data_IF_138063194128
#
_entry.id   IF_138063194128
#
_cell.length_a   1.000
_cell.length_b   1.000
_cell.length_c   1.000
_cell.angle_alpha   90.00
_cell.angle_beta   90.00
_cell.angle_gamma   90.00
#
_symmetry.space_group_name_H-M   'P 1'
#
loop_
_entity.id
_entity.type
_entity.pdbx_description
1 polymer ?
#
# COMPACT_ATOMS: atom_id res chain seq x y z
N UNK A 1 14.06 -4.76 -10.55
CA UNK A 1 14.40 -4.29 -11.78
C UNK A 1 14.73 -2.94 -12.43
N UNK A 2 13.77 -2.06 -11.35
CA UNK A 2 13.93 -0.47 -11.74
C UNK A 2 15.65 0.12 -11.12
N UNK A 3 15.75 -0.58 -9.90
CA UNK A 3 17.00 0.17 -9.29
C UNK A 3 18.36 -0.55 -9.64
N UNK A 4 18.00 -1.25 -10.62
CA UNK A 4 18.76 -2.05 -11.07
C UNK A 4 19.30 -1.03 -12.31
N UNK A 5 18.05 -0.51 -13.23
CA UNK A 5 18.39 0.51 -14.48
C UNK A 5 18.64 1.79 -13.67
N UNK A 6 18.58 2.53 -12.81
CA UNK A 6 18.63 3.79 -12.41
C UNK A 6 20.26 3.25 -12.41
N UNK A 7 20.57 2.69 -11.10
CA UNK A 7 22.59 2.33 -10.69
C UNK A 7 22.80 2.05 -12.04
N UNK A 8 22.45 1.17 -13.24
CA UNK A 8 23.07 0.79 -14.56
C UNK A 8 23.65 2.75 -15.16
N UNK A 9 22.51 3.40 -15.25
CA UNK A 9 22.65 4.76 -15.90
C UNK A 9 23.21 5.54 -14.85
N UNK A 10 23.71 5.51 -13.92
CA UNK A 10 24.66 6.60 -13.11
C UNK A 10 24.07 7.09 -11.87
N UNK A 11 22.54 6.59 -11.71
CA UNK A 11 21.56 7.40 -10.68
C UNK A 11 21.86 6.91 -9.21
N UNK A 12 22.39 7.62 -8.13
CA UNK A 12 22.36 6.97 -7.21
C UNK A 12 21.00 6.88 -6.48
N UNK A 13 20.44 5.25 -5.69
CA UNK A 13 18.97 5.23 -5.77
C UNK A 13 19.20 4.19 -4.46
N UNK A 14 18.04 4.16 -3.31
CA UNK A 14 17.93 3.75 -2.20
C UNK A 14 16.25 3.16 -2.45
N UNK A 15 16.61 2.10 -1.52
CA UNK A 15 15.09 1.67 -2.01
C UNK A 15 14.81 0.92 -0.41
N UNK A 16 13.29 1.42 -0.27
CA UNK A 16 12.45 0.89 1.00
C UNK A 16 11.62 -0.09 0.42
N UNK A 17 11.62 -1.30 1.53
CA UNK A 17 9.93 -2.17 0.95
C UNK A 17 9.28 -1.59 2.03
N UNK A 18 8.34 -1.00 2.26
CA UNK A 18 7.36 -0.02 3.42
C UNK A 18 6.43 -1.35 3.69
N UNK A 19 5.90 -1.97 2.74
CA UNK A 19 4.98 -3.75 3.13
C UNK A 19 5.68 -4.20 3.74
N UNK A 20 6.83 -4.86 3.84
CA UNK A 20 7.40 -5.75 5.04
C UNK A 20 7.92 -4.93 6.16
N UNK A 21 8.11 -3.82 6.35
CA UNK A 21 8.14 -2.44 7.46
C UNK A 21 7.42 -2.72 8.33
N UNK A 22 5.94 -2.36 7.48
CA UNK A 22 4.79 -2.16 8.30
C UNK A 22 4.43 -3.52 8.69
N UNK A 23 3.99 -4.55 8.15
CA UNK A 23 3.88 -5.64 8.50
C UNK A 23 4.63 -6.24 9.78
N UNK A 24 5.80 -5.60 9.79
CA UNK A 24 6.85 -6.41 11.29
C UNK A 24 6.73 -5.08 12.27
N UNK A 25 5.95 -3.83 11.96
CA UNK A 25 5.68 -3.26 13.07
C UNK A 25 4.28 -3.51 13.98
N UNK A 26 3.54 -3.83 12.74
CA UNK A 26 2.04 -3.99 13.43
C UNK A 26 2.00 -5.58 14.13
N UNK A 27 2.64 -6.45 13.52
CA UNK A 27 2.58 -8.08 14.24
C UNK A 27 3.93 -8.21 15.64
N UNK A 28 3.35 -6.85 16.56
CA UNK A 28 4.28 -6.87 17.61
C UNK A 28 3.52 -6.74 18.66
N UNK A 29 3.89 -7.03 20.18
CA UNK A 29 3.15 -7.05 21.57
C UNK A 29 2.57 -5.60 21.60
N UNK A 30 3.77 -4.78 21.54
CA UNK A 30 3.56 -3.72 21.88
C UNK A 30 2.37 -2.70 21.04
N UNK A 31 2.59 -3.12 20.05
CA UNK A 31 1.41 -2.50 19.06
C UNK A 31 0.04 -3.06 18.95
N UNK A 32 -0.03 -4.16 19.38
CA UNK A 32 -1.21 -5.15 19.38
C UNK A 32 -1.95 -4.74 20.74
N UNK A 33 -1.30 -4.79 22.13
CA UNK A 33 -1.74 -3.98 22.99
C UNK A 33 -2.47 -2.53 22.98
N UNK A 34 -1.22 -1.67 22.22
CA UNK A 34 -1.99 0.17 21.76
C UNK A 34 -3.32 -0.26 21.39
N UNK A 35 -2.78 -1.08 19.94
CA UNK A 35 -4.27 -1.46 19.62
C UNK A 35 -5.76 -1.73 20.24
N UNK A 36 -5.61 -2.76 21.35
CA UNK A 36 -6.60 -2.91 22.29
C UNK A 36 -7.00 -2.27 23.05
N UNK A 37 -6.09 -1.33 23.48
CA UNK A 37 -6.30 -0.23 24.33
C UNK A 37 -7.15 0.85 23.71
N UNK A 38 -6.33 1.22 22.51
CA UNK A 38 -7.27 2.50 21.48
C UNK A 38 -8.92 1.90 21.54
N UNK A 39 -8.63 0.61 21.41
CA UNK A 39 -10.82 -0.18 20.58
C UNK A 39 -10.85 0.48 21.96
N UNK A 40 -10.57 -0.39 23.30
CA UNK A 40 -11.60 -0.23 24.58
C UNK A 40 -12.04 1.15 24.80
N UNK A 41 -11.24 2.63 24.79
CA UNK A 41 -11.06 3.79 24.77
C UNK A 41 -12.35 3.86 24.22
N UNK A 42 -12.32 3.51 22.71
CA UNK A 42 -13.37 4.47 21.53
C UNK A 42 -14.98 3.70 22.03
N UNK A 43 -14.66 2.43 22.38
CA UNK A 43 -16.28 1.83 22.59
C UNK A 43 -17.41 2.58 22.94
N UNK A 44 -16.93 3.26 24.42
CA UNK A 44 -18.09 3.85 24.73
C UNK A 44 -18.45 5.27 23.88
N UNK A 45 -17.31 6.11 23.09
CA UNK A 45 -17.76 6.81 22.20
C UNK A 45 -18.49 6.66 20.91
N UNK A 46 -18.18 5.95 20.52
CA UNK A 46 -18.98 5.45 19.38
C UNK A 46 -20.45 4.83 19.39
N UNK A 47 -21.01 4.20 21.16
CA UNK A 47 -22.02 3.97 21.09
C UNK A 47 -22.63 5.55 21.17
N UNK A 48 -22.70 6.56 21.63
CA UNK A 48 -23.05 7.43 22.00
C UNK A 48 -22.77 8.40 20.91
N UNK A 49 -22.46 8.01 20.14
CA UNK A 49 -22.52 8.82 18.43
C UNK A 49 -23.74 7.57 17.71
N UNK A 50 -23.25 6.92 17.97
CA UNK A 50 -24.15 6.15 17.19
C UNK A 50 -25.83 6.34 17.62
N UNK A 51 -25.87 6.17 18.53
CA UNK A 51 -27.40 6.29 19.36
C UNK A 51 -28.01 7.52 18.93
N UNK A 52 -27.45 8.67 18.57
CA UNK A 52 -27.92 10.08 17.85
C UNK A 52 -28.65 10.09 16.81
N UNK A 53 -28.38 8.55 15.40
CA UNK A 53 -28.59 8.42 14.27
C UNK A 53 -29.54 7.61 14.83
N UNK A 54 -30.15 6.53 15.68
CA UNK A 54 -30.98 5.48 15.71
C UNK A 54 -32.13 5.65 15.31
N UNK A 55 -32.55 4.90 14.64
CA UNK A 55 -33.50 5.05 13.96
C UNK A 55 -34.45 3.83 13.63
N UNK A 56 -35.98 3.46 13.79
CA UNK A 56 -36.16 2.06 13.93
C UNK A 56 -37.17 1.60 12.74
N UNK A 57 -37.09 3.03 11.29
CA UNK A 57 -37.28 2.40 10.37
C UNK A 57 -36.36 2.51 9.29
N UNK A 58 -34.93 3.29 9.76
CA UNK A 58 -34.19 3.17 8.46
C UNK A 58 -33.38 1.78 8.88
N UNK A 59 -32.26 1.09 7.63
CA UNK A 59 -31.86 0.36 7.16
C UNK A 59 -30.61 0.98 7.15
N UNK A 60 -29.40 -0.40 7.10
CA UNK A 60 -27.77 0.70 7.79
C UNK A 60 -27.28 1.17 6.58
N UNK A 61 -27.89 0.99 5.40
CA UNK A 61 -27.96 1.71 3.28
C UNK A 61 -28.28 3.36 3.59
N UNK A 62 -29.19 3.26 4.56
CA UNK A 62 -30.10 4.80 5.03
C UNK A 62 -29.08 5.75 5.44
N UNK A 63 -27.99 5.39 6.01
CA UNK A 63 -26.97 6.05 7.15
C UNK A 63 -26.20 6.48 6.21
N UNK A 64 -25.65 8.17 6.68
CA UNK A 64 -24.42 8.62 6.42
C UNK A 64 -23.00 7.49 6.62
N UNK A 65 -22.32 7.80 5.39
CA UNK A 65 -21.45 6.98 5.20
C UNK A 65 -19.83 6.78 6.37
N UNK A 66 -19.61 8.17 7.22
CA UNK A 66 -19.26 8.03 8.16
C UNK A 66 -20.18 7.44 9.63
N UNK A 67 -21.37 6.74 9.08
CA UNK A 67 -22.22 6.37 10.25
C UNK A 67 -21.96 5.33 10.33
N UNK A 68 -22.19 4.88 8.78
CA UNK A 68 -21.65 3.28 8.79
C UNK A 68 -20.86 2.41 8.89
N UNK A 69 -20.03 3.08 8.90
CA UNK A 69 -18.20 2.85 9.43
C UNK A 69 -18.20 3.29 10.66
N UNK A 70 -18.45 3.72 11.79
CA UNK A 70 -18.67 3.89 12.97
C UNK A 70 -19.84 2.35 13.77
N UNK A 71 -21.04 2.54 12.93
CA UNK A 71 -21.58 0.82 13.22
C UNK A 71 -20.63 -0.29 13.82
N UNK A 72 -20.25 -0.57 11.71
CA UNK A 72 -19.20 -1.78 11.81
C UNK A 72 -18.33 -1.66 12.88
N UNK A 73 -17.52 -0.75 13.11
CA UNK A 73 -16.40 -0.45 14.12
C UNK A 73 -17.10 -0.85 15.45
N UNK A 74 -18.29 -0.45 15.95
CA UNK A 74 -18.71 -0.65 17.26
C UNK A 74 -18.99 -1.96 17.14
N UNK A 75 -19.58 -2.43 16.18
CA UNK A 75 -20.05 -3.86 15.98
C UNK A 75 -19.11 -4.94 16.33
N UNK A 76 -17.80 -4.78 15.89
CA UNK A 76 -16.41 -5.53 15.31
C UNK A 76 -15.67 -5.30 16.95
N UNK A 77 -15.72 -4.40 17.39
CA UNK A 77 -15.20 -4.22 18.82
C UNK A 77 -15.86 -4.77 19.60
N UNK A 78 -17.22 -4.47 19.79
CA UNK A 78 -17.97 -5.25 20.79
C UNK A 78 -17.99 -6.92 20.48
N UNK A 79 -18.04 -7.46 19.56
CA UNK A 79 -17.88 -9.13 19.18
C UNK A 79 -16.08 -9.18 20.07
N UNK A 80 -14.82 -8.52 19.95
CA UNK A 80 -13.68 -8.90 20.37
C UNK A 80 -13.61 -8.78 22.24
N UNK A 81 -14.37 -7.71 22.53
CA UNK A 81 -14.81 -7.37 24.11
C UNK A 81 -15.40 -8.37 24.75
N UNK A 82 -16.75 -9.23 24.10
CA UNK A 82 -17.83 -10.11 24.49
C UNK A 82 -17.26 -11.84 24.27
N UNK A 83 -16.64 -11.81 23.03
CA UNK A 83 -16.71 -13.13 22.25
C UNK A 83 -15.23 -13.57 21.97
N UNK A 84 -14.40 -12.74 22.05
CA UNK A 84 -13.06 -13.11 21.94
C UNK A 84 -12.03 -12.26 23.04
N UNK A 85 -12.52 -12.39 24.13
CA UNK A 85 -11.75 -11.99 24.85
C UNK A 85 -10.52 -12.59 25.01
N UNK A 86 -10.08 -13.90 24.73
CA UNK A 86 -9.41 -14.64 24.71
C UNK A 86 -8.18 -14.87 23.97
N UNK A 87 -8.49 -14.09 22.34
CA UNK A 87 -7.82 -13.78 21.63
C UNK A 87 -6.72 -12.07 22.00
N UNK A 88 -7.95 -10.88 22.09
CA UNK A 88 -7.36 -9.95 23.24
C UNK A 88 -5.84 -10.48 23.94
N UNK A 89 -6.35 -11.74 25.40
CA UNK A 89 -5.67 -11.62 26.52
C UNK A 89 -4.13 -12.23 25.56
N UNK A 90 -3.87 -12.83 24.91
CA UNK A 90 -3.16 -14.25 24.56
C UNK A 90 -2.16 -13.79 23.22
N UNK A 91 -3.38 -13.28 22.10
CA UNK A 91 -2.60 -13.68 21.08
C UNK A 91 -1.31 -12.14 21.10
N UNK A 92 -1.59 -11.29 21.56
CA UNK A 92 -0.24 -9.97 22.52
C UNK A 92 1.21 -10.88 22.66
N UNK A 93 1.20 -12.16 23.13
CA UNK A 93 2.17 -12.63 23.62
C UNK A 93 2.91 -14.06 22.80
N UNK A 94 1.90 -14.20 22.11
CA UNK A 94 2.67 -15.57 20.64
C UNK A 94 2.81 -15.07 19.95
N UNK A 95 2.67 -13.60 19.18
CA UNK A 95 2.33 -13.00 18.01
C UNK A 95 4.19 -12.76 17.77
N UNK A 96 5.36 -12.80 19.03
CA UNK A 96 6.46 -12.95 18.45
C UNK A 96 7.46 -14.35 17.69
N UNK A 97 6.64 -15.75 19.20
CA UNK A 97 6.67 -17.01 18.70
C UNK A 97 6.38 -17.41 17.09
N UNK A 98 4.84 -16.74 16.82
CA UNK A 98 4.38 -17.02 15.47
C UNK A 98 4.87 -16.23 14.16
N UNK A 99 5.79 -15.42 14.34
CA UNK A 99 6.34 -14.65 13.52
C UNK A 99 7.83 -15.60 13.56
N UNK A 100 7.93 -15.96 14.06
CA UNK A 100 9.49 -16.41 14.48
C UNK A 100 9.47 -17.89 13.39
N UNK A 101 8.22 -18.55 13.71
CA UNK A 101 8.22 -20.09 13.35
C UNK A 101 8.30 -19.59 11.62
N UNK A 102 7.80 -18.46 10.91
CA UNK A 102 7.58 -18.18 9.90
C UNK A 102 9.03 -17.90 9.03
N UNK A 103 10.35 -17.77 10.29
CA UNK A 103 11.41 -17.81 9.84
C UNK A 103 12.36 -18.32 9.73
N UNK A 104 11.98 -19.44 10.58
CA UNK A 104 12.99 -20.52 11.04
C UNK A 104 12.66 -22.09 10.19
N UNK A 105 13.39 -22.37 9.37
CA UNK A 105 13.51 -23.23 8.23
C UNK A 105 12.48 -24.79 8.87
N UNK A 106 12.87 -25.22 9.56
CA UNK A 106 12.60 -26.29 10.13
C UNK A 106 11.30 -26.02 11.10
N UNK A 107 10.67 -25.26 11.56
CA UNK A 107 9.03 -24.76 12.12
C UNK A 107 8.23 -24.74 11.15
N UNK A 108 8.98 -23.61 9.89
CA UNK A 108 8.14 -23.80 8.92
C UNK A 108 7.74 -24.78 8.17
N UNK A 109 8.66 -25.86 7.98
CA UNK A 109 8.00 -27.01 7.48
C UNK A 109 7.59 -27.71 7.70
N UNK A 110 6.99 -27.52 9.32
CA UNK A 110 6.23 -28.39 10.25
C UNK A 110 4.71 -27.67 10.01
N UNK A 111 4.25 -28.83 9.02
CA UNK A 111 2.80 -28.56 9.09
C UNK A 111 1.91 -28.05 10.37
N UNK A 112 1.54 -28.42 11.48
CA UNK A 112 1.10 -28.07 12.68
C UNK A 112 1.84 -27.04 13.15
N UNK A 113 2.94 -26.86 13.14
CA UNK A 113 3.70 -25.32 13.44
C UNK A 113 3.05 -24.46 12.70
N UNK A 114 3.48 -24.55 11.22
CA UNK A 114 2.70 -23.58 10.15
C UNK A 114 1.46 -23.17 10.50
N UNK A 115 0.65 -24.28 10.58
CA UNK A 115 -1.09 -23.65 10.70
C UNK A 115 -1.49 -23.01 11.43
N UNK A 116 -0.63 -23.51 12.77
CA UNK A 116 -1.27 -22.68 14.39
C UNK A 116 -0.81 -20.84 14.33
N UNK A 117 1.30 -20.94 13.45
CA UNK A 117 1.92 -20.04 13.46
C UNK A 117 0.62 -18.90 12.73
N UNK A 118 -0.14 -19.12 11.60
CA UNK A 118 -0.71 -18.55 10.54
C UNK A 118 -1.99 -18.15 11.34
N UNK A 119 -2.33 -18.85 11.95
CA UNK A 119 -4.15 -18.64 12.88
C UNK A 119 -3.45 -17.77 13.71
N UNK A 120 -2.11 -17.68 14.40
CA UNK A 120 -2.12 -16.20 15.68
C UNK A 120 -1.71 -14.91 14.91
N UNK A 121 -0.92 -15.39 13.48
CA UNK A 121 -0.89 -13.75 12.91
C UNK A 121 -1.97 -13.06 12.32
N UNK A 122 -3.27 -14.22 11.48
CA UNK A 122 -4.26 -13.20 11.42
C UNK A 122 -4.83 -12.91 12.17
N UNK A 123 -5.11 -13.40 13.77
CA UNK A 123 -5.83 -12.85 14.63
C UNK A 123 -5.26 -11.66 15.31
N UNK A 124 -3.85 -11.49 14.92
CA UNK A 124 -3.11 -10.63 15.05
C UNK A 124 -2.98 -9.40 14.38
N UNK A 125 -3.31 -9.58 13.15
CA UNK A 125 -3.23 -8.75 12.14
C UNK A 125 -5.14 -8.14 12.46
N UNK A 126 -6.05 -8.84 12.93
CA UNK A 126 -7.45 -8.52 12.94
C UNK A 126 -7.07 -7.73 14.46
N UNK A 127 -6.48 -7.64 15.38
CA UNK A 127 -6.28 -6.76 16.36
C UNK A 127 -5.51 -5.88 16.35
N UNK A 128 -4.71 -5.83 15.18
CA UNK A 128 -3.63 -4.97 14.82
C UNK A 128 -4.57 -3.76 13.70
N UNK A 129 -5.38 -4.15 13.31
CA UNK A 129 -6.70 -3.43 12.54
C UNK A 129 -8.13 -3.11 13.36
N UNK A 130 -7.87 -3.39 14.31
CA UNK A 130 -9.45 -3.12 15.36
C UNK A 130 -9.85 -1.93 15.80
N UNK A 131 -8.47 -0.77 15.70
CA UNK A 131 -9.22 0.58 16.16
C UNK A 131 -9.66 1.29 14.72
N UNK A 132 -9.44 0.48 13.36
CA UNK A 132 -9.79 1.08 12.04
C UNK A 132 -11.29 0.54 11.28
N UNK A 133 -11.40 -0.41 12.39
CA UNK A 133 -12.73 -1.18 11.22
C UNK A 133 -13.70 0.15 10.94
N UNK A 134 -14.22 -0.16 9.62
CA UNK A 134 -14.20 -1.47 9.15
C UNK A 134 -12.94 -1.99 8.02
N UNK A 135 -12.10 -1.13 8.12
CA UNK A 135 -10.92 -1.59 7.31
C UNK A 135 -10.52 -2.82 8.07
N UNK A 136 -9.73 -3.99 7.71
CA UNK A 136 -9.09 -5.35 7.93
C UNK A 136 -7.81 -5.60 7.05
N UNK A 137 -7.02 -6.25 7.77
CA UNK A 137 -5.44 -6.40 6.71
C UNK A 137 -5.77 -8.25 7.11
N UNK A 138 -4.92 -8.40 6.05
CA UNK A 138 -4.96 -9.79 6.32
C UNK A 138 -3.19 -9.71 4.94
N UNK A 139 -2.49 -10.92 5.19
CA UNK A 139 -1.05 -10.95 4.41
C UNK A 139 -1.49 -10.62 3.12
N UNK A 140 -2.39 -10.93 2.22
CA UNK A 140 -2.58 -10.30 1.02
C UNK A 140 -3.41 -9.60 0.73
N UNK A 141 -3.94 -8.93 1.28
CA UNK A 141 -4.95 -8.09 1.26
C UNK A 141 -5.19 -7.17 2.16
N UNK A 142 -5.13 -5.63 1.89
CA UNK A 142 -6.35 -4.48 2.62
C UNK A 142 -7.72 -4.54 2.25
N UNK A 143 -8.65 -4.03 3.14
CA UNK A 143 -9.69 -4.55 2.72
C UNK A 143 -10.94 -3.50 3.30
N UNK A 144 -11.60 -3.02 2.76
CA UNK A 144 -12.66 -1.98 3.39
C UNK A 144 -14.27 -2.82 2.88
N UNK A 145 -15.14 -3.08 3.44
CA UNK A 145 -16.42 -3.55 3.14
C UNK A 145 -17.59 -2.63 1.91
N UNK A 146 -16.92 -1.04 2.68
CA UNK A 146 -17.61 0.28 2.36
C UNK A 146 -16.32 0.92 1.08
N UNK A 147 -15.59 0.52 0.60
CA UNK A 147 -14.32 1.15 -0.33
C UNK A 147 -14.74 0.93 -1.30
N UNK A 148 -14.79 1.92 -2.41
CA UNK A 148 -15.12 1.94 -3.63
C UNK A 148 -14.05 2.18 -4.96
N UNK A 149 -13.62 1.58 -5.61
CA UNK A 149 -12.91 2.28 -6.55
C UNK A 149 -13.23 3.75 -7.22
N UNK A 150 -13.64 4.75 -6.46
CA UNK A 150 -13.84 5.88 -7.58
C UNK A 150 -12.41 7.00 -6.85
N UNK A 151 -12.45 7.77 -7.54
CA UNK A 151 -11.46 9.01 -6.78
C UNK A 151 -11.77 9.42 -5.90
N UNK A 152 -13.52 10.25 -5.63
CA UNK A 152 -13.69 10.73 -3.96
C UNK A 152 -13.61 9.89 -2.79
N UNK A 153 -13.67 8.30 -3.14
CA UNK A 153 -13.92 7.20 -2.15
C UNK A 153 -12.79 6.88 -1.76
N UNK A 154 -11.43 6.85 -2.81
CA UNK A 154 -10.33 6.89 -2.36
C UNK A 154 -9.42 7.68 -1.77
N UNK A 155 -9.85 9.38 -1.98
CA UNK A 155 -9.31 10.21 -1.47
C UNK A 155 -10.17 10.78 0.00
N UNK A 156 -11.08 9.91 0.11
CA UNK A 156 -11.62 9.97 1.42
C UNK A 156 -10.75 8.99 2.27
N UNK A 157 -10.71 7.86 1.68
CA UNK A 157 -9.57 6.99 2.69
C UNK A 157 -8.36 7.18 3.02
N UNK A 158 -7.74 7.72 1.98
CA UNK A 158 -6.38 8.46 2.00
C UNK A 158 -6.21 9.27 3.45
N UNK A 159 -7.60 10.38 3.40
CA UNK A 159 -7.34 11.25 4.52
C UNK A 159 -7.90 10.93 6.36
N UNK A 160 -9.11 9.97 5.76
CA UNK A 160 -10.15 9.35 7.03
C UNK A 160 -8.60 8.71 8.23
N UNK A 161 -8.53 9.21 9.35
CA UNK A 161 -7.82 8.91 10.30
C UNK A 161 -8.44 8.16 11.02
N UNK A 162 -9.60 7.84 11.09
CA UNK A 162 -10.20 6.38 11.59
C UNK A 162 -10.77 5.60 11.07
N UNK A 163 -10.01 5.14 9.66
CA UNK A 163 -10.08 4.14 9.07
C UNK A 163 -8.74 3.23 8.51
N UNK A 164 -8.03 4.55 8.13
CA UNK A 164 -6.26 4.74 7.58
C UNK A 164 -5.33 4.01 8.74
N UNK A 165 -5.00 3.46 8.90
CA UNK A 165 -3.89 2.34 9.90
C UNK A 165 -2.59 3.32 9.42
N UNK A 166 -2.55 3.56 7.76
CA UNK A 166 -1.20 3.71 6.93
C UNK A 166 -0.93 5.31 8.08
N UNK A 167 -1.78 6.35 8.24
CA UNK A 167 -1.41 7.70 8.30
C UNK A 167 -0.62 7.63 9.56
N UNK A 168 -1.44 6.82 11.39
CA UNK A 168 -0.01 6.62 12.30
C UNK A 168 1.50 6.40 11.92
N UNK A 169 1.39 5.31 10.54
CA UNK A 169 2.69 4.34 10.33
C UNK A 169 3.80 5.46 9.95
N UNK A 170 2.81 6.28 8.63
CA UNK A 170 3.63 7.05 7.61
C UNK A 170 4.30 8.26 8.76
N UNK A 171 3.10 8.43 9.50
CA UNK A 171 3.85 10.30 10.33
C UNK A 171 4.80 9.99 11.65
N UNK A 172 5.20 8.31 11.57
CA UNK A 172 6.00 8.03 12.56
C UNK A 172 7.56 7.98 11.70
N UNK A 173 7.48 7.54 9.81
CA UNK A 173 8.61 6.65 9.65
C UNK A 173 9.18 7.83 8.47
N UNK A 174 7.97 9.29 8.07
CA UNK A 174 8.17 9.52 7.31
C UNK A 174 9.38 10.19 6.67
N UNK A 175 9.96 11.11 8.15
CA UNK A 175 11.40 12.17 8.37
C UNK A 175 12.43 11.42 7.90
N UNK A 176 12.39 9.70 8.39
CA UNK A 176 14.17 8.70 8.28
C UNK A 176 13.81 8.33 6.71
N UNK A 177 12.61 8.95 5.87
CA UNK A 177 12.64 8.59 4.12
C UNK A 177 13.34 9.60 3.58
N UNK A 178 13.29 10.40 4.73
CA UNK A 178 13.89 12.45 3.80
C UNK A 178 15.39 12.47 4.59
N UNK A 179 15.95 11.93 5.28
CA UNK A 179 16.84 11.79 5.94
C UNK A 179 18.29 12.59 5.15
N UNK A 180 18.32 12.17 3.47
CA UNK A 180 18.92 12.16 2.55
C UNK A 180 18.53 13.14 1.32
N UNK A 181 18.50 14.45 1.60
CA UNK A 181 18.33 15.31 0.09
C UNK A 181 18.58 14.34 -1.14
N UNK A 182 17.01 14.15 -2.12
CA UNK A 182 16.51 13.70 -3.02
C UNK A 182 16.04 14.20 -3.78
N UNK A 183 16.18 13.96 -4.82
CA UNK A 183 15.86 14.89 -6.41
C UNK A 183 14.28 14.50 -6.97
N UNK A 184 14.57 12.74 -6.76
CA UNK A 184 13.06 12.20 -7.09
C UNK A 184 12.73 10.75 -6.08
N UNK A 185 11.91 11.06 -6.07
CA UNK A 185 11.02 9.86 -5.05
C UNK A 185 10.18 9.22 -6.32
N UNK A 186 10.17 7.50 -5.90
CA UNK A 186 9.32 6.62 -7.24
C UNK A 186 8.13 6.09 -6.11
N UNK A 187 7.13 6.10 -6.27
CA UNK A 187 6.47 4.84 -5.24
C UNK A 187 5.53 3.91 -6.22
N UNK A 188 5.95 3.01 -6.19
CA UNK A 188 5.25 1.69 -6.91
C UNK A 188 3.74 1.06 -6.23
N UNK A 189 3.03 1.21 -6.72
CA UNK A 189 1.11 0.92 -6.29
C UNK A 189 0.93 -0.49 -8.09
N UNK A 190 1.03 -1.85 -7.43
CA UNK A 190 1.20 -2.20 -8.19
C UNK A 190 -0.63 -3.43 -8.43
N UNK A 191 -1.28 -3.05 -6.94
CA UNK A 191 -2.04 -3.54 -6.68
C UNK A 191 -3.80 -2.33 -6.24
N UNK A 192 -4.77 -2.80 -6.16
CA UNK A 192 -6.15 -2.29 -5.94
C UNK A 192 -6.00 -2.13 -3.95
N UNK A 193 -5.55 -3.41 -3.48
CA UNK A 193 -5.34 -3.15 -2.18
C UNK A 193 -3.95 -2.36 -1.88
N UNK A 194 -2.83 -2.15 -2.75
CA UNK A 194 -1.93 -0.76 -1.94
C UNK A 194 -2.68 0.71 -2.48
N UNK A 195 -3.44 0.76 -2.96
CA UNK A 195 -4.00 2.24 -3.26
C UNK A 195 -3.93 3.37 -2.20
N UNK A 196 -4.66 3.13 -1.14
CA UNK A 196 -5.00 3.41 0.21
C UNK A 196 -3.42 3.79 0.98
N UNK A 197 -3.08 2.67 0.95
CA UNK A 197 -1.34 2.86 1.37
C UNK A 197 -0.49 3.83 0.64
N UNK A 198 -0.10 3.45 -0.24
CA UNK A 198 0.86 3.96 -1.46
C UNK A 198 0.37 5.83 -1.83
N UNK A 199 -0.81 5.94 -1.97
CA UNK A 199 -1.41 7.85 -1.93
C UNK A 199 -1.18 8.04 -0.68
N UNK A 200 -1.52 7.72 0.95
CA UNK A 200 -1.24 8.26 2.12
C UNK A 200 0.01 8.73 2.24
N UNK A 201 1.36 7.16 1.52
CA UNK A 201 2.83 7.88 1.73
C UNK A 201 2.77 9.24 0.71
N UNK A 202 2.13 9.37 -0.53
CA UNK A 202 2.94 9.93 -1.55
C UNK A 202 2.08 11.41 -1.03
N UNK A 203 1.12 11.47 -0.28
CA UNK A 203 0.53 12.82 -0.04
C UNK A 203 1.37 13.81 0.78
N UNK A 204 1.96 12.68 2.15
CA UNK A 204 2.87 12.83 2.72
C UNK A 204 3.90 13.45 2.48
N UNK A 205 4.45 12.56 1.69
CA UNK A 205 6.10 13.06 0.95
C UNK A 205 5.82 14.34 0.53
N UNK A 206 4.97 14.79 -0.79
CA UNK A 206 4.64 16.06 -1.40
C UNK A 206 4.53 16.69 -0.71
N UNK A 207 3.75 16.49 0.43
CA UNK A 207 3.85 18.12 1.54
C UNK A 207 5.19 18.36 2.39
N UNK A 208 6.30 17.41 2.51
CA UNK A 208 7.50 17.32 3.58
C UNK A 208 8.86 17.47 2.27
N UNK A 209 8.86 17.32 0.72
CA UNK A 209 10.11 17.98 -0.20
C UNK A 209 9.18 18.21 -1.02
N UNK A 210 10.72 19.28 -1.35
CA UNK A 210 10.42 19.51 -2.83
C UNK A 210 10.78 18.00 -3.95
N UNK A 211 11.08 17.31 -3.59
CA UNK A 211 11.41 16.02 -4.73
C UNK A 211 10.06 16.05 -5.80
N UNK A 212 10.93 15.36 -6.81
CA UNK A 212 9.65 15.01 -7.73
C UNK A 212 9.11 13.75 -7.36
N UNK A 213 7.45 13.69 -7.02
CA UNK A 213 7.05 12.31 -6.59
C UNK A 213 6.24 11.80 -7.71
N UNK A 214 7.00 10.45 -7.96
CA UNK A 214 6.02 9.93 -9.08
C UNK A 214 5.69 8.53 -8.58
N UNK A 215 4.32 8.40 -9.36
CA UNK A 215 3.74 7.22 -8.65
C UNK A 215 3.66 6.08 -10.21
N UNK A 216 3.88 4.92 -9.50
CA UNK A 216 4.38 3.80 -11.14
C UNK A 216 3.64 2.45 -10.47
N UNK A 217 3.40 1.76 -11.45
CA UNK A 217 2.83 0.28 -10.99
C UNK A 217 1.70 0.05 -11.74
N UNK A 218 1.87 -1.06 -11.94
CA UNK A 218 0.83 -2.05 -12.75
C UNK A 218 -1.13 -1.73 -12.84
N UNK A 219 -1.26 -0.79 -11.72
CA UNK A 219 -2.75 -0.34 -11.22
C UNK A 219 -3.28 0.61 -12.11
N UNK A 220 -1.80 1.89 -12.54
CA UNK A 220 -2.34 2.83 -13.20
C UNK A 220 -2.74 2.85 -14.75
N UNK A 221 -2.51 2.44 -14.90
CA UNK A 221 -2.40 1.94 -16.74
C UNK A 221 -3.58 1.70 -16.96
N UNK A 222 -4.54 0.49 -16.21
CA UNK A 222 -5.71 0.83 -16.42
C UNK A 222 -7.05 1.96 -16.13
N UNK A 223 -6.24 2.98 -15.50
CA UNK A 223 -7.43 3.93 -14.95
C UNK A 223 -6.48 5.04 -15.35
N UNK A 224 -5.92 5.22 -16.29
CA UNK A 224 -5.17 6.34 -16.29
C UNK A 224 -6.30 7.55 -17.53
N UNK A 225 -6.72 6.98 -18.47
CA UNK A 225 -7.77 7.66 -19.10
C UNK A 225 -8.83 8.68 -18.08
N UNK A 226 -8.77 8.23 -16.99
CA UNK A 226 -9.62 8.86 -15.87
C UNK A 226 -8.90 9.66 -15.25
N UNK A 227 -8.07 9.14 -14.72
CA UNK A 227 -7.09 9.67 -13.71
C UNK A 227 -6.27 11.08 -14.37
N UNK A 228 -5.71 10.96 -15.41
CA UNK A 228 -5.73 12.22 -16.56
C UNK A 228 -6.36 13.79 -16.40
N UNK A 229 -8.23 13.36 -16.12
CA UNK A 229 -8.59 14.12 -16.12
C UNK A 229 -9.10 14.96 -14.49
N UNK A 230 -8.56 14.30 -13.60
CA UNK A 230 -8.58 14.50 -11.99
C UNK A 230 -7.22 15.61 -11.86
N UNK A 231 -7.57 16.76 -12.19
CA UNK A 231 -5.72 17.48 -11.59
C UNK A 231 -5.93 17.67 -10.01
N UNK A 232 -6.74 17.56 -9.32
CA UNK A 232 -6.75 17.44 -8.04
C UNK A 232 -5.65 16.24 -7.61
N UNK A 233 -5.69 15.21 -7.99
CA UNK A 233 -5.40 14.13 -7.88
C UNK A 233 -3.25 14.51 -7.72
N UNK A 234 -3.00 15.18 -9.16
CA UNK A 234 -1.79 15.65 -9.65
C UNK A 234 -1.53 16.45 -8.47
N UNK A 235 -2.21 17.16 -7.94
CA UNK A 235 -1.98 18.37 -7.14
C UNK A 235 -2.07 17.88 -5.26
N UNK A 236 -2.65 16.47 -4.89
CA UNK A 236 -2.44 15.98 -3.57
C UNK A 236 -1.46 14.81 -3.47
N UNK A 237 -1.39 14.41 -4.40
CA UNK A 237 -0.76 12.45 -4.31
C UNK A 237 0.42 12.44 -5.39
N UNK A 238 0.87 13.32 -6.78
CA UNK A 238 2.01 13.02 -7.25
C UNK A 238 2.20 13.86 -8.16
N UNK A 239 3.24 14.75 -8.76
CA UNK A 239 4.11 15.59 -9.61
C UNK A 239 3.34 14.90 -10.75
N UNK A 240 3.91 13.17 -11.24
CA UNK A 240 3.89 12.46 -12.41
C UNK A 240 3.02 10.91 -12.14
N UNK A 241 2.91 10.37 -13.02
CA UNK A 241 2.28 9.11 -13.06
C UNK A 241 3.40 8.49 -14.01
N UNK A 242 3.38 7.17 -14.05
CA UNK A 242 4.05 6.28 -14.61
C UNK A 242 3.23 5.04 -15.56
N UNK A 243 3.27 5.18 -16.58
CA UNK A 243 2.78 3.69 -16.68
C UNK A 243 2.99 3.12 -17.50
N UNK A 244 2.22 1.54 -17.43
CA UNK A 244 3.42 0.41 -17.91
C UNK A 244 4.17 0.20 -17.81
N UNK A 245 5.48 -0.87 -18.89
CA UNK A 245 6.68 -1.16 -18.25
C UNK A 245 7.84 -0.07 -17.72
N UNK A 246 8.23 -0.13 -16.81
CA UNK A 246 9.02 1.23 -16.27
C UNK A 246 10.24 1.09 -16.46
N UNK A 247 10.94 0.15 -16.52
CA UNK A 247 12.52 0.17 -16.96
C UNK A 247 13.47 1.35 -17.28
N UNK A 248 12.73 1.75 -18.79
CA UNK A 248 13.24 2.22 -19.49
C UNK A 248 12.50 4.12 -19.10
N UNK A 249 11.38 4.35 -18.45
CA UNK A 249 10.55 5.38 -18.22
C UNK A 249 11.57 6.04 -17.13
N UNK A 250 11.82 5.05 -15.77
CA UNK A 250 12.22 5.58 -14.65
C UNK A 250 13.66 6.48 -14.87
N UNK A 251 14.35 5.79 -15.61
CA UNK A 251 15.64 6.64 -16.16
C UNK A 251 15.35 7.74 -16.98
N UNK A 252 14.73 7.62 -17.83
CA UNK A 252 14.36 9.14 -18.70
C UNK A 252 13.62 10.30 -17.94
N UNK A 253 12.99 9.63 -16.83
CA UNK A 253 12.45 10.68 -15.88
C UNK A 253 13.57 11.09 -15.04
N UNK A 254 13.89 10.59 -14.28
CA UNK A 254 15.25 10.72 -13.78
C UNK A 254 16.72 11.77 -14.28
N UNK A 255 16.54 11.65 -15.50
CA UNK A 255 16.93 12.47 -16.84
C UNK A 255 16.55 14.18 -17.08
N UNK A 256 15.07 13.80 -17.55
CA UNK A 256 14.03 14.66 -16.94
C UNK A 256 14.25 15.79 -15.94
N UNK A 257 14.29 15.19 -14.48
CA UNK A 257 14.69 15.98 -13.35
C UNK A 257 15.84 16.30 -13.37
N UNK A 258 16.63 16.44 -13.27
CA UNK A 258 18.26 17.05 -13.70
C UNK A 258 18.40 17.88 -14.59
N UNK A 259 17.35 17.59 -15.61
CA UNK A 259 17.43 18.89 -16.65
C UNK A 259 18.54 18.37 -17.84
N UNK A 260 18.44 17.32 -18.04
CA UNK A 260 19.27 16.60 -19.25
C UNK A 260 18.15 16.73 -20.34
N UNK A 261 16.93 16.45 -20.46
CA UNK A 261 15.70 15.85 -21.35
C UNK A 261 14.71 16.87 -20.97
N UNK A 262 13.66 16.93 -21.30
CA UNK A 262 12.25 17.59 -21.53
C UNK A 262 11.36 16.37 -20.93
N UNK A 263 10.51 16.62 -19.63
CA UNK A 263 9.60 16.05 -19.50
C UNK A 263 8.82 15.42 -20.86
N UNK A 264 8.31 16.22 -22.22
CA UNK A 264 7.72 15.40 -23.06
C UNK A 264 8.40 14.53 -23.81
N UNK A 265 9.93 14.21 -23.28
CA UNK A 265 10.60 13.12 -23.74
C UNK A 265 10.60 11.99 -23.13
N UNK A 266 10.00 11.78 -22.19
CA UNK A 266 9.75 10.86 -20.92
C UNK A 266 8.27 10.01 -21.38
N UNK A 267 8.92 8.39 -21.92
CA UNK A 267 7.61 8.06 -22.56
C UNK A 267 6.99 7.55 -21.23
N UNK A 268 5.45 6.97 -21.52
CA UNK A 268 4.77 6.29 -20.41
C UNK A 268 4.23 7.23 -19.58
N UNK A 269 4.81 8.73 -19.67
CA UNK A 269 4.74 9.70 -18.35
C UNK A 269 3.26 10.55 -19.14
N UNK A 270 2.32 10.57 -17.50
CA UNK A 270 1.29 11.59 -17.43
C UNK A 270 1.49 12.59 -16.22
N UNK A 271 1.24 13.86 -16.23
CA UNK A 271 1.61 14.85 -15.68
C UNK A 271 1.09 16.22 -16.22
N UNK A 272 0.82 17.25 -15.52
CA UNK A 272 0.47 18.32 -15.59
C UNK A 272 1.61 19.86 -15.73
N UNK A 273 0.65 20.40 -16.78
CA UNK A 273 1.45 21.86 -17.08
C UNK A 273 0.57 22.49 -17.65
N UNK A 274 0.61 23.73 -16.75
CA UNK A 274 -0.39 25.26 -17.66
C UNK A 274 -2.09 25.03 -17.13
N UNK A 275 -2.22 23.73 -15.61
CA UNK A 275 -3.01 23.15 -15.90
C UNK A 275 -4.25 22.30 -16.69
N UNK A 276 -3.64 22.07 -17.46
CA UNK A 276 -3.75 20.89 -18.43
C UNK A 276 -3.05 19.49 -18.34
N UNK A 277 -3.37 18.36 -18.07
CA UNK A 277 -2.59 17.00 -18.52
C UNK A 277 -1.67 16.74 -19.87
N UNK A 278 -0.82 15.90 -19.55
CA UNK A 278 0.05 15.54 -20.82
C UNK A 278 0.64 14.55 -20.46
N UNK A 279 -0.06 13.67 -21.93
CA UNK A 279 0.13 12.32 -21.75
C UNK A 279 1.28 12.27 -22.88
N UNK A 280 2.49 11.34 -22.57
CA UNK A 280 3.10 11.47 -23.27
C UNK A 280 3.45 10.30 -24.41
N UNK A 281 3.97 10.24 -25.38
CA UNK A 281 3.72 8.87 -26.27
C UNK A 281 4.59 7.79 -25.21
N UNK A 282 3.50 6.17 -25.21
CA UNK A 282 3.84 5.18 -25.45
C UNK A 282 4.75 4.53 -25.83
N UNK A 283 5.94 3.88 -25.02
CA UNK A 283 7.41 3.05 -25.02
C UNK A 283 6.86 1.93 -25.53
N UNK A 284 7.67 1.31 -25.99
CA UNK A 284 7.70 -0.14 -26.57
C UNK A 284 8.59 -1.11 -25.32
N UNK A 285 7.93 -1.94 -24.60
CA UNK A 285 8.90 -2.70 -23.30
C UNK A 285 10.08 -3.05 -23.99
N UNK A 286 10.94 -2.77 -23.02
CA UNK A 286 12.41 -3.10 -23.39
C UNK A 286 12.62 -5.00 -23.24
N UNK A 287 13.51 -5.54 -24.37
CA UNK A 287 13.80 -6.48 -24.37
C UNK A 287 13.64 -7.27 -22.69
N UNK A 288 13.90 -8.54 -22.42
CA UNK A 288 14.39 -8.85 -21.38
C UNK A 288 16.06 -8.60 -21.01
N UNK A 289 16.65 -9.37 -22.28
CA UNK A 289 17.83 -9.44 -22.47
C UNK A 289 18.81 -7.96 -22.57
N UNK A 290 18.14 -7.07 -22.92
CA UNK A 290 18.55 -5.59 -22.85
C UNK A 290 18.42 -4.98 -21.06
N UNK A 291 17.65 -5.55 -20.24
CA UNK A 291 17.18 -5.52 -18.76
C UNK A 291 18.94 -5.31 -18.43
N UNK A 292 19.04 -4.50 -17.15
CA UNK A 292 19.98 -4.71 -16.29
C UNK A 292 20.08 -5.69 -15.29
N UNK A 293 20.70 -6.60 -14.43
CA UNK A 293 20.58 -7.26 -13.38
C UNK A 293 19.42 -6.52 -12.24
N UNK A 294 19.16 -7.48 -11.74
CA UNK A 294 18.27 -7.27 -10.33
C UNK A 294 19.39 -6.56 -9.55
N UNK A 295 19.45 -5.81 -8.50
CA UNK A 295 19.61 -5.49 -7.69
C UNK A 295 18.52 -5.56 -6.61
N UNK A 296 19.15 -6.38 -5.41
CA UNK A 296 18.66 -6.25 -4.42
C UNK A 296 19.54 -5.93 -2.75
N UNK A 297 20.37 -5.02 -3.45
CA UNK A 297 21.20 -4.10 -2.49
C UNK A 297 20.14 -3.24 -2.08
N UNK A 298 20.57 -3.06 -0.24
CA UNK A 298 19.21 -2.41 0.37
C UNK A 298 17.79 -2.89 0.64
N UNK A 299 17.44 -4.02 0.29
CA UNK A 299 16.81 -4.80 0.94
C UNK A 299 17.13 -5.74 2.00
N UNK A 300 16.58 -5.84 3.74
CA UNK A 300 16.77 -6.72 4.46
C UNK A 300 16.16 -7.37 4.49
N UNK A 301 16.61 -8.95 3.89
CA UNK A 301 15.75 -9.92 3.44
C UNK A 301 15.29 -10.73 4.87
N UNK A 302 16.19 -10.20 6.22
CA UNK A 302 15.87 -10.63 7.14
C UNK A 302 14.22 -10.64 8.09
N UNK A 303 13.85 -9.52 7.08
CA UNK A 303 12.57 -8.47 7.69
C UNK A 303 11.33 -9.73 7.08
N UNK A 304 11.77 -10.48 5.73
CA UNK A 304 10.22 -11.14 5.11
C UNK A 304 10.15 -12.48 5.93
N UNK A 305 8.71 -12.83 5.95
CA UNK A 305 7.94 -13.78 7.03
C UNK A 305 8.22 -14.97 6.02
N UNK A 306 9.14 -15.85 5.94
CA UNK A 306 9.63 -16.79 4.87
C UNK A 306 10.45 -17.57 5.51
N UNK A 307 11.27 -18.50 5.43
CA UNK A 307 12.07 -19.34 6.16
C UNK A 307 13.43 -19.62 5.00
N UNK A 308 12.89 -19.64 3.76
CA UNK A 308 13.63 -19.47 2.25
C UNK A 308 13.14 -18.22 1.76
N UNK A 309 14.11 -17.58 1.43
CA UNK A 309 13.94 -16.37 -0.04
C UNK A 309 13.00 -16.85 -1.21
N UNK A 310 12.34 -16.72 -1.71
CA UNK A 310 11.69 -17.21 -2.93
C UNK A 310 11.72 -15.69 -3.74
N UNK A 311 12.54 -16.00 -4.91
CA UNK A 311 12.72 -15.13 -5.92
C UNK A 311 11.85 -15.00 -7.18
N UNK A 312 10.94 -14.32 -7.66
CA UNK A 312 10.02 -14.47 -8.60
C UNK A 312 10.98 -14.28 -9.97
N UNK A 313 10.90 -15.19 -10.93
CA UNK A 313 12.16 -14.45 -11.95
C UNK A 313 10.70 -14.80 -13.17
N UNK A 314 11.16 -13.02 -14.14
CA UNK A 314 10.37 -13.44 -15.44
C UNK A 314 11.15 -13.81 -16.49
N UNK A 315 10.40 -14.76 -17.31
CA UNK A 315 11.76 -15.49 -18.64
C UNK A 315 10.89 -14.86 -20.02
N UNK A 316 9.66 -13.75 -20.19
CA UNK A 316 8.83 -14.01 -20.96
C UNK A 316 7.93 -12.23 -20.71
N UNK A 317 7.82 -11.94 -21.81
CA UNK A 317 7.15 -10.39 -21.22
C UNK A 317 5.82 -10.86 -22.81
N UNK A 318 5.01 -10.34 -22.49
CA UNK A 318 3.57 -10.56 -23.22
C UNK A 318 3.09 -11.81 -23.47
N UNK A 319 2.25 -11.86 -24.16
CA UNK A 319 1.47 -13.28 -24.07
C UNK A 319 1.04 -13.68 -25.81
N UNK A 320 2.18 -14.67 -26.20
CA UNK A 320 1.25 -15.22 -27.91
C UNK A 320 0.27 -15.50 -28.24
N UNK A 321 -0.64 -15.89 -27.17
CA UNK A 321 -2.14 -16.06 -27.51
C UNK A 321 -3.41 -14.76 -27.88
N UNK A 322 -2.68 -13.76 -27.21
CA UNK A 322 -3.68 -12.17 -27.16
C UNK A 322 -5.08 -12.32 -27.82
N UNK A 323 -5.77 -13.53 -27.63
CA UNK A 323 -6.97 -13.57 -27.94
C UNK A 323 -8.08 -13.93 -26.65
N UNK A 324 -7.85 -14.04 -25.65
CA UNK A 324 -8.67 -14.20 -24.19
C UNK A 324 -9.61 -12.56 -23.90
N UNK A 325 -10.57 -12.81 -24.09
CA UNK A 325 -11.78 -11.62 -24.32
C UNK A 325 -11.65 -11.10 -22.42
N UNK A 326 -11.32 -11.70 -22.01
CA UNK A 326 -11.32 -11.29 -20.09
C UNK A 326 -9.65 -10.66 -19.50
N UNK A 327 -8.49 -11.43 -20.65
CA UNK A 327 -6.96 -10.49 -20.79
C UNK A 327 -6.77 -9.29 -20.97
N UNK A 328 -6.67 -8.19 -20.16
CA UNK A 328 -5.89 -7.05 -20.32
C UNK A 328 -4.05 -7.17 -20.80
N UNK A 329 -3.50 -8.39 -21.05
CA UNK A 329 -2.51 -8.66 -21.45
C UNK A 329 -2.20 -8.40 -22.90
N UNK A 330 -2.10 -6.92 -23.55
CA UNK A 330 -2.00 -6.72 -24.67
C UNK A 330 -0.91 -5.86 -24.99
N UNK A 331 0.28 -6.73 -25.24
CA UNK A 331 1.32 -6.33 -25.71
C UNK A 331 1.84 -6.54 -27.05
#
# INVERSE_FOLDING_TARGET
SLKGQLEHNGFSTKVFDLNIDFYNKILNKSFLIKSIDKSSKMFQGLLKDISKYHSPTKQFADYPFNIQNKMLKYTKIKEYLTKKKYELENIPDLIHEAVSILKDEKDFYNPDLLIRALNIIDAGLDIASLPYTPTSITFDNYANPLFKLTYDNIKYYCFDKDTNIFIEYYDEIVDNLLEEDVDYIGISINSSTQIVGGLTLSHLLKKKTKAHVNIGGNFFGRVIDNLAKEKEFFELFADSVLVEEGERPVVELARAISGEIPFDNVPNLVFYRDGAPVITKKDIPMKLDDMSNISLDGYDLSKYFCADIVMPVQSSRGCYWRKCSFCDQDF
#
